data_IF_098728063377
#
_entry.id   IF_098728063377
#
_cell.length_a   1.000
_cell.length_b   1.000
_cell.length_c   1.000
_cell.angle_alpha   90.00
_cell.angle_beta   90.00
_cell.angle_gamma   90.00
#
_symmetry.space_group_name_H-M   'P 1'
#
loop_
_entity.id
_entity.type
_entity.pdbx_description
1 polymer ?
#
# COMPACT_ATOMS: atom_id res chain seq x y z
N UNK A 1 -38.08 30.59 53.62
CA UNK A 1 -38.20 29.99 52.14
C UNK A 1 -37.02 30.80 51.30
N UNK A 2 -35.95 30.28 51.29
CA UNK A 2 -34.82 30.92 50.47
C UNK A 2 -34.14 29.92 49.26
N UNK A 3 -34.14 30.14 48.28
CA UNK A 3 -33.79 29.39 47.16
C UNK A 3 -32.68 29.04 47.19
N UNK A 4 -32.24 27.81 47.17
CA UNK A 4 -30.96 27.23 46.76
C UNK A 4 -30.85 27.12 45.39
N UNK A 5 -29.60 27.61 44.46
CA UNK A 5 -29.39 27.62 42.91
C UNK A 5 -28.57 26.34 43.27
N UNK A 6 -28.82 25.05 42.92
CA UNK A 6 -27.76 24.04 42.59
C UNK A 6 -27.25 24.22 41.09
N UNK A 7 -26.03 24.90 40.85
CA UNK A 7 -24.89 24.71 39.91
C UNK A 7 -24.70 23.40 39.18
N UNK A 8 -25.60 22.39 38.65
CA UNK A 8 -25.11 20.93 37.97
C UNK A 8 -24.22 21.50 36.68
N UNK A 9 -23.00 20.85 36.99
CA UNK A 9 -22.42 20.83 35.92
C UNK A 9 -22.22 19.63 35.23
N UNK A 10 -22.91 19.58 33.71
CA UNK A 10 -23.17 18.17 32.94
C UNK A 10 -21.76 18.36 32.62
N UNK A 11 -21.53 17.13 33.26
CA UNK A 11 -20.28 16.23 32.07
C UNK A 11 -20.34 15.84 30.96
N UNK A 12 -20.42 16.46 30.07
CA UNK A 12 -19.85 16.16 28.64
C UNK A 12 -19.17 15.04 28.71
N UNK A 13 -19.54 14.41 28.35
CA UNK A 13 -19.31 12.79 27.85
C UNK A 13 -18.50 13.28 26.24
N UNK A 14 -17.46 13.59 25.84
CA UNK A 14 -16.96 13.72 25.00
C UNK A 14 -16.42 12.69 24.53
N UNK A 15 -17.43 11.54 23.39
CA UNK A 15 -16.81 10.46 23.21
C UNK A 15 -15.60 10.85 21.91
N UNK A 16 -14.59 10.49 22.49
CA UNK A 16 -13.39 10.23 21.21
C UNK A 16 -13.74 9.42 20.31
N UNK A 17 -14.51 9.86 18.55
CA UNK A 17 -14.94 8.82 18.31
C UNK A 17 -13.27 8.76 17.62
N UNK A 18 -12.72 7.63 17.66
CA UNK A 18 -11.52 6.75 17.42
C UNK A 18 -11.88 6.89 15.92
N UNK A 19 -11.41 7.93 14.87
CA UNK A 19 -11.33 7.65 13.78
C UNK A 19 -10.38 6.65 13.19
N UNK A 20 -10.72 5.40 13.49
CA UNK A 20 -9.90 4.37 12.48
C UNK A 20 -10.25 4.52 11.14
N UNK A 21 -8.95 4.44 10.76
CA UNK A 21 -9.66 3.84 8.84
C UNK A 21 -10.27 2.74 8.63
N UNK A 22 -10.89 2.93 7.82
CA UNK A 22 -11.73 2.04 7.52
C UNK A 22 -11.24 1.42 6.08
N UNK A 23 -11.09 0.28 6.34
CA UNK A 23 -10.34 -0.54 4.55
C UNK A 23 -11.81 -0.81 3.99
N UNK A 24 -11.72 -0.32 2.70
CA UNK A 24 -12.51 -1.13 1.73
C UNK A 24 -13.04 -2.54 1.89
N UNK A 25 -14.20 -2.47 1.97
CA UNK A 25 -15.20 -3.78 1.70
C UNK A 25 -14.60 -5.30 0.75
N UNK A 26 -14.28 -4.19 -0.54
CA UNK A 26 -14.21 -5.06 -2.33
C UNK A 26 -13.10 -4.19 -2.76
N UNK A 27 -12.79 -4.96 -3.61
CA UNK A 27 -11.65 -3.98 -4.67
C UNK A 27 -12.43 -2.60 -5.75
N UNK A 28 -13.52 -3.01 -5.43
CA UNK A 28 -14.19 -2.29 -6.81
C UNK A 28 -13.42 -0.19 -6.98
N UNK A 29 -14.22 0.26 -7.70
CA UNK A 29 -13.71 1.06 -8.08
C UNK A 29 -14.43 2.19 -6.84
N UNK A 30 -13.46 3.52 -6.43
CA UNK A 30 -13.50 4.37 -5.80
C UNK A 30 -14.33 5.75 -6.82
N UNK A 31 -15.78 5.36 -7.27
CA UNK A 31 -16.57 6.38 -8.16
C UNK A 31 -16.17 7.82 -7.80
N UNK A 32 -16.37 8.40 -6.11
CA UNK A 32 -16.32 9.69 -6.03
C UNK A 32 -14.90 9.97 -6.51
N UNK A 33 -13.41 9.77 -6.39
CA UNK A 33 -12.58 10.00 -6.79
C UNK A 33 -12.56 10.01 -8.23
N UNK A 34 -13.31 9.18 -9.41
CA UNK A 34 -13.10 9.06 -10.50
C UNK A 34 -14.20 10.11 -11.13
N UNK A 35 -14.92 10.87 -10.55
CA UNK A 35 -15.52 11.36 -10.84
C UNK A 35 -15.39 13.17 -10.41
N UNK A 36 -14.65 13.03 -9.58
CA UNK A 36 -13.84 14.77 -8.83
C UNK A 36 -13.26 15.23 -10.12
N UNK A 37 -13.68 16.79 -10.23
CA UNK A 37 -13.18 17.40 -11.33
C UNK A 37 -12.06 17.17 -11.90
N UNK A 38 -10.69 16.89 -10.87
CA UNK A 38 -9.43 17.24 -11.09
C UNK A 38 -8.90 15.93 -11.26
N UNK A 39 -9.67 14.82 -11.44
CA UNK A 39 -9.00 13.67 -11.60
C UNK A 39 -9.87 13.31 -13.63
N UNK A 40 -10.99 13.89 -13.55
CA UNK A 40 -11.56 13.97 -15.12
C UNK A 40 -10.96 14.52 -15.57
N UNK A 41 -10.25 16.51 -14.85
CA UNK A 41 -8.83 16.73 -16.15
C UNK A 41 -7.65 15.91 -16.39
N UNK A 42 -7.22 15.17 -15.75
CA UNK A 42 -6.15 14.48 -15.92
C UNK A 42 -6.41 13.15 -17.11
N UNK A 43 -7.78 12.76 -17.19
CA UNK A 43 -7.70 12.16 -18.65
C UNK A 43 -7.36 13.31 -19.94
N UNK A 44 -6.69 14.67 -19.80
CA UNK A 44 -6.97 14.95 -21.13
C UNK A 44 -5.59 14.59 -22.15
N UNK A 45 -4.62 14.37 -20.89
CA UNK A 45 -3.33 13.53 -21.87
C UNK A 45 -3.74 12.35 -22.60
N UNK A 46 -4.91 11.28 -21.86
CA UNK A 46 -5.36 10.04 -22.44
C UNK A 46 -6.02 10.32 -23.61
N UNK A 47 -6.95 11.45 -23.69
CA UNK A 47 -8.15 11.60 -24.56
C UNK A 47 -7.27 11.85 -26.00
N UNK A 48 -6.60 13.02 -25.72
CA UNK A 48 -5.04 13.40 -26.58
C UNK A 48 -4.26 12.21 -27.35
N UNK A 49 -3.88 11.52 -26.72
CA UNK A 49 -3.30 10.11 -26.74
C UNK A 49 -3.84 9.26 -28.03
N UNK A 50 -5.21 8.84 -27.12
CA UNK A 50 -6.29 8.14 -28.20
C UNK A 50 -6.68 9.02 -29.65
N UNK A 51 -6.50 10.37 -29.42
CA UNK A 51 -7.08 11.09 -30.59
C UNK A 51 -6.46 10.83 -31.69
N UNK A 52 -4.52 10.80 -31.27
CA UNK A 52 -3.49 10.89 -32.29
C UNK A 52 -3.22 9.83 -33.05
N UNK A 53 -3.72 8.06 -31.83
CA UNK A 53 -2.88 7.00 -31.99
C UNK A 53 -3.54 5.75 -32.40
N UNK A 54 -5.05 5.66 -32.04
CA UNK A 54 -6.58 5.67 -32.21
C UNK A 54 -7.67 6.08 -33.12
N UNK A 55 -7.12 7.32 -33.42
CA UNK A 55 -8.28 8.07 -34.28
C UNK A 55 -9.20 7.14 -34.86
N UNK A 56 -8.89 6.30 -35.30
CA UNK A 56 -9.94 5.33 -36.43
C UNK A 56 -10.72 4.73 -35.89
N UNK A 57 -10.76 4.37 -34.28
CA UNK A 57 -11.85 3.70 -33.73
C UNK A 57 -12.37 4.62 -33.19
N UNK A 58 -12.34 6.09 -32.34
CA UNK A 58 -13.01 6.70 -31.54
C UNK A 58 -13.91 7.87 -32.85
N UNK A 59 -13.43 8.19 -33.98
CA UNK A 59 -13.34 9.01 -34.51
C UNK A 59 -15.37 9.41 -34.78
N UNK A 60 -16.16 8.36 -35.21
CA UNK A 60 -17.36 8.52 -35.25
C UNK A 60 -17.89 9.09 -33.57
N UNK A 61 -17.16 8.68 -32.66
CA UNK A 61 -17.40 9.72 -30.92
C UNK A 61 -16.72 9.48 -30.55
N UNK A 62 -16.50 10.78 -30.66
CA UNK A 62 -14.85 10.72 -30.07
C UNK A 62 -15.30 10.90 -28.34
N UNK A 63 -14.27 10.31 -27.29
CA UNK A 63 -14.86 10.36 -26.22
C UNK A 63 -14.24 12.13 -25.61
N UNK A 64 -14.86 12.10 -24.33
CA UNK A 64 -14.62 13.36 -23.68
C UNK A 64 -14.04 12.71 -22.57
N UNK A 65 -13.27 13.14 -21.30
CA UNK A 65 -12.22 12.76 -20.27
C UNK A 65 -13.88 12.16 -19.16
N UNK A 66 -14.88 12.66 -19.27
CA UNK A 66 -16.23 12.53 -18.53
C UNK A 66 -16.54 10.99 -18.79
N UNK A 67 -16.53 10.41 -19.70
CA UNK A 67 -16.97 9.26 -20.47
C UNK A 67 -15.65 8.55 -20.73
N UNK A 68 -14.79 8.90 -20.06
CA UNK A 68 -13.37 8.04 -20.66
C UNK A 68 -13.26 7.47 -18.38
N UNK A 69 -13.30 8.05 -17.95
CA UNK A 69 -13.55 8.60 -16.25
C UNK A 69 -14.48 7.53 -15.90
N UNK A 70 -16.19 7.39 -16.49
CA UNK A 70 -17.08 6.76 -16.43
C UNK A 70 -16.65 5.51 -17.19
N UNK A 71 -16.01 5.09 -17.60
CA UNK A 71 -15.48 3.81 -18.90
C UNK A 71 -14.87 2.64 -17.81
N UNK A 72 -13.80 3.85 -17.55
CA UNK A 72 -12.71 3.70 -16.35
C UNK A 72 -13.21 2.93 -15.21
N UNK A 73 -14.52 3.44 -14.64
CA UNK A 73 -15.07 2.81 -13.24
C UNK A 73 -16.27 1.78 -13.69
N UNK A 74 -16.93 1.72 -15.26
CA UNK A 74 -17.29 0.13 -15.17
C UNK A 74 -16.17 -0.76 -15.63
N UNK A 75 -14.86 -0.61 -16.39
CA UNK A 75 -14.53 -1.66 -16.35
C UNK A 75 -13.51 -2.08 -14.79
N UNK A 76 -13.33 -0.81 -13.84
CA UNK A 76 -13.25 -1.66 -12.44
C UNK A 76 -14.53 -2.51 -11.73
N UNK A 77 -15.75 -1.47 -11.94
CA UNK A 77 -16.43 -2.97 -11.51
C UNK A 77 -16.66 -3.87 -11.93
N UNK A 78 -16.79 -4.16 -13.51
CA UNK A 78 -16.35 -5.35 -13.85
C UNK A 78 -15.80 -6.21 -13.48
N UNK A 79 -14.70 -6.05 -13.22
CA UNK A 79 -13.44 -6.16 -13.04
C UNK A 79 -13.59 -7.00 -11.67
N UNK A 80 -13.94 -6.36 -11.18
CA UNK A 80 -14.52 -6.73 -9.44
C UNK A 80 -15.51 -7.71 -9.04
N UNK A 81 -16.87 -7.39 -10.19
CA UNK A 81 -18.01 -8.68 -10.36
C UNK A 81 -17.66 -9.65 -10.78
N UNK A 82 -16.64 -10.05 -12.16
CA UNK A 82 -16.40 -11.22 -12.72
C UNK A 82 -15.09 -11.69 -11.85
N UNK A 83 -14.25 -10.99 -11.79
CA UNK A 83 -12.53 -11.00 -11.12
C UNK A 83 -12.47 -11.30 -9.42
N UNK A 84 -12.87 -10.68 -9.05
CA UNK A 84 -13.05 -10.24 -7.30
C UNK A 84 -12.36 -11.71 -7.06
N UNK A 85 -12.42 -11.25 -5.47
CA UNK A 85 -12.02 -12.60 -4.30
C UNK A 85 -13.26 -13.69 -3.78
N UNK A 86 -14.28 -12.84 -4.56
CA UNK A 86 -15.59 -13.37 -3.87
C UNK A 86 -16.05 -14.33 -5.16
N UNK A 87 -15.70 -14.50 -6.50
CA UNK A 87 -15.79 -15.54 -7.32
C UNK A 87 -14.80 -16.57 -7.37
N UNK A 88 -16.30 -17.80 -7.10
CA UNK A 88 -15.38 -18.82 -7.50
C UNK A 88 -14.64 -19.72 -8.58
N UNK A 89 -13.23 -19.72 -9.02
CA UNK A 89 -12.43 -19.55 -10.31
C UNK A 89 -12.91 -18.40 -11.24
N UNK A 90 -12.49 -17.51 -10.90
CA UNK A 90 -12.40 -16.07 -11.87
C UNK A 90 -11.78 -16.67 -13.38
N UNK A 91 -12.11 -16.16 -14.21
CA UNK A 91 -11.75 -16.87 -15.60
C UNK A 91 -9.94 -15.39 -15.46
N UNK A 92 -10.28 -14.57 -15.37
CA UNK A 92 -8.95 -13.85 -15.14
C UNK A 92 -8.14 -13.30 -13.87
N UNK A 93 -7.02 -13.19 -13.68
CA UNK A 93 -6.75 -12.46 -12.84
C UNK A 93 -6.46 -10.98 -13.01
N UNK A 94 -7.08 -10.50 -11.85
CA UNK A 94 -7.39 -8.47 -12.14
C UNK A 94 -6.24 -8.08 -12.47
N UNK A 95 -6.62 -6.69 -13.55
CA UNK A 95 -5.18 -5.91 -13.69
C UNK A 95 -5.22 -4.84 -12.78
N UNK A 96 -4.08 -4.79 -12.14
CA UNK A 96 -3.39 -3.89 -10.97
C UNK A 96 -3.97 -2.18 -11.48
N UNK A 97 -4.61 -1.85 -10.22
CA UNK A 97 -5.21 -0.86 -10.20
C UNK A 97 -4.67 0.96 -10.51
N UNK A 98 -3.01 0.42 -10.08
CA UNK A 98 -2.21 1.53 -10.70
C UNK A 98 -1.91 1.59 -12.16
N UNK A 99 -2.43 0.66 -13.01
CA UNK A 99 -2.24 0.48 -14.19
C UNK A 99 -4.16 1.83 -14.64
N UNK A 100 -4.80 1.63 -13.92
CA UNK A 100 -6.29 2.24 -14.26
C UNK A 100 -6.15 3.80 -13.81
N UNK A 101 -4.74 4.32 -13.07
CA UNK A 101 -4.24 5.59 -12.49
C UNK A 101 -2.81 6.22 -13.42
N UNK A 102 -2.72 5.33 -14.28
CA UNK A 102 -1.14 5.65 -14.95
C UNK A 102 -1.86 6.78 -16.47
N UNK A 103 -1.98 8.42 -15.71
CA UNK A 103 -2.47 9.11 -16.84
C UNK A 103 -1.53 9.64 -17.46
N UNK A 104 -0.54 9.01 -17.73
CA UNK A 104 0.74 9.48 -18.68
C UNK A 104 0.27 9.29 -20.08
N UNK A 105 1.08 10.21 -20.70
CA UNK A 105 0.74 9.89 -22.48
C UNK A 105 1.25 8.75 -23.00
N UNK A 106 0.52 7.49 -23.47
CA UNK A 106 1.32 6.27 -23.66
C UNK A 106 1.59 5.68 -22.84
N UNK A 107 1.11 6.07 -21.25
CA UNK A 107 0.51 4.87 -20.35
C UNK A 107 -0.23 3.97 -20.29
N UNK A 108 -0.20 2.97 -19.13
CA UNK A 108 -1.13 1.78 -19.33
C UNK A 108 -2.59 2.22 -19.14
N UNK A 109 -2.90 3.46 -18.78
CA UNK A 109 -4.42 3.72 -19.06
C UNK A 109 -5.04 4.18 -20.64
N UNK A 110 -3.90 4.80 -21.10
CA UNK A 110 -3.90 4.97 -22.52
C UNK A 110 -4.24 3.28 -23.42
N UNK A 111 -3.39 2.35 -23.00
CA UNK A 111 -3.65 0.88 -23.92
C UNK A 111 -4.70 0.71 -23.32
N UNK A 112 -5.08 0.43 -22.27
CA UNK A 112 -6.49 0.08 -21.49
C UNK A 112 -7.81 0.33 -22.29
N UNK A 113 -7.62 1.78 -22.76
CA UNK A 113 -9.07 2.25 -23.18
C UNK A 113 -9.11 2.16 -25.00
N UNK A 114 -7.57 2.19 -25.63
CA UNK A 114 -7.27 1.98 -26.42
C UNK A 114 -7.99 0.48 -27.13
N UNK A 115 -7.16 -0.18 -26.15
CA UNK A 115 -8.06 -1.77 -26.37
C UNK A 115 -8.90 -2.08 -26.53
N UNK A 116 -9.92 -1.58 -25.68
CA UNK A 116 -11.16 -1.55 -25.09
C UNK A 116 -12.26 -0.79 -26.04
N UNK A 117 -11.84 0.26 -26.80
CA UNK A 117 -11.99 0.78 -27.56
C UNK A 117 -12.04 0.26 -29.30
N UNK A 118 -10.74 -0.17 -29.50
CA UNK A 118 -10.72 -1.65 -30.37
C UNK A 118 -11.80 -2.76 -30.61
N UNK A 119 -11.37 -3.20 -29.46
CA UNK A 119 -12.24 -4.40 -29.17
C UNK A 119 -14.49 -3.79 -29.52
N UNK A 120 -14.69 -2.67 -28.97
CA UNK A 120 -15.59 -2.30 -29.52
C UNK A 120 -16.03 -2.37 -30.96
N UNK A 121 -15.19 -0.92 -31.48
CA UNK A 121 -15.14 -1.31 -32.72
C UNK A 121 -15.05 -2.45 -33.77
N UNK A 122 -14.30 -3.71 -33.24
CA UNK A 122 -14.01 -4.92 -34.30
C UNK A 122 -14.97 -5.45 -33.81
N UNK A 123 -16.27 -5.51 -32.64
CA UNK A 123 -17.53 -6.06 -32.12
C UNK A 123 -18.72 -5.82 -32.77
N UNK A 124 -18.56 -4.73 -33.39
CA UNK A 124 -19.31 -3.33 -34.22
C UNK A 124 -20.71 -2.88 -33.31
N UNK A 125 -19.87 -2.64 -31.69
CA UNK A 125 -21.41 -2.17 -31.01
C UNK A 125 -21.06 -0.49 -30.77
N UNK A 126 -22.55 -0.37 -30.44
CA UNK A 126 -22.55 0.93 -30.36
C UNK A 126 -22.13 1.89 -29.15
N UNK A 127 -22.31 0.95 -28.02
CA UNK A 127 -21.67 1.13 -26.15
C UNK A 127 -21.49 -0.20 -25.73
N UNK A 128 -20.35 0.42 -25.30
CA UNK A 128 -20.17 -0.56 -23.92
C UNK A 128 -21.38 -0.95 -23.13
N UNK A 129 -21.30 -1.85 -22.69
CA UNK A 129 -22.32 -2.78 -21.91
C UNK A 129 -21.95 -4.00 -21.12
N UNK A 130 -21.74 -3.71 -19.85
CA UNK A 130 -21.10 -4.51 -18.70
C UNK A 130 -22.03 -5.59 -17.94
N UNK A 131 -23.26 -5.13 -17.90
CA UNK A 131 -24.37 -5.88 -17.13
C UNK A 131 -25.24 -6.42 -18.11
N UNK A 132 -25.03 -6.46 -19.36
CA UNK A 132 -25.59 -7.07 -20.14
C UNK A 132 -25.07 -8.73 -20.08
N UNK A 133 -25.99 -9.74 -19.55
CA UNK A 133 -25.08 -11.04 -19.19
C UNK A 133 -24.89 -11.77 -20.95
N UNK A 134 -25.65 -11.24 -21.72
CA UNK A 134 -25.03 -11.84 -23.23
C UNK A 134 -23.51 -11.65 -24.27
N UNK A 135 -23.39 -10.20 -23.53
CA UNK A 135 -22.25 -10.22 -23.74
C UNK A 135 -20.90 -10.41 -22.88
N UNK A 136 -21.37 -11.27 -21.51
CA UNK A 136 -20.10 -11.70 -20.27
C UNK A 136 -18.38 -12.40 -21.34
N UNK A 137 -18.95 -13.23 -22.17
CA UNK A 137 -17.88 -13.79 -22.56
C UNK A 137 -16.96 -12.80 -23.46
N UNK A 138 -17.44 -11.66 -23.93
CA UNK A 138 -17.28 -10.95 -25.00
C UNK A 138 -16.57 -9.74 -24.16
N UNK A 139 -16.90 -9.61 -22.49
CA UNK A 139 -16.19 -9.03 -21.88
C UNK A 139 -15.43 -9.35 -21.37
N UNK A 140 -15.37 -10.80 -20.79
CA UNK A 140 -13.81 -11.28 -20.77
C UNK A 140 -12.80 -11.54 -21.91
N UNK A 141 -12.81 -11.54 -22.97
CA UNK A 141 -11.96 -11.54 -24.08
C UNK A 141 -11.76 -10.36 -24.43
N UNK A 142 -12.64 -9.13 -23.88
CA UNK A 142 -12.19 -7.63 -23.85
C UNK A 142 -11.16 -7.63 -23.02
N UNK A 143 -11.53 -8.15 -22.03
CA UNK A 143 -10.01 -8.04 -20.70
C UNK A 143 -8.64 -8.08 -21.18
N UNK A 144 -9.01 -9.96 -21.68
CA UNK A 144 -7.68 -10.57 -21.81
C UNK A 144 -6.85 -9.41 -23.49
N UNK A 145 -7.84 -9.12 -24.14
CA UNK A 145 -7.12 -8.38 -25.17
C UNK A 145 -6.25 -6.84 -24.31
N UNK A 146 -7.01 -6.22 -23.87
CA UNK A 146 -6.30 -5.23 -22.64
C UNK A 146 -4.76 -5.52 -21.64
N UNK A 147 -5.65 -6.77 -21.33
CA UNK A 147 -3.98 -7.68 -20.58
C UNK A 147 -2.88 -8.12 -21.55
N UNK A 148 -3.13 -8.60 -22.93
CA UNK A 148 -2.48 -8.57 -23.88
C UNK A 148 -1.34 -7.05 -24.40
N UNK A 149 -2.36 -6.02 -24.52
CA UNK A 149 -2.02 -5.13 -24.67
C UNK A 149 -1.02 -3.98 -24.07
N UNK A 150 -1.61 -4.41 -22.31
CA UNK A 150 -0.26 -4.08 -21.56
C UNK A 150 0.77 -4.23 -21.15
N UNK A 151 0.99 -5.79 -21.77
CA UNK A 151 2.30 -6.49 -21.63
C UNK A 151 3.05 -6.31 -22.97
N UNK A 152 2.64 -6.23 -23.93
CA UNK A 152 3.02 -5.79 -25.37
C UNK A 152 3.76 -4.75 -25.40
N UNK A 153 2.98 -3.81 -24.42
CA UNK A 153 3.72 -2.61 -24.33
C UNK A 153 4.38 -2.09 -23.28
N UNK A 154 4.81 -2.79 -22.64
CA UNK A 154 5.76 -2.68 -20.87
C UNK A 154 4.77 -2.17 -19.58
N UNK A 155 3.88 -2.01 -20.13
CA UNK A 155 2.43 -1.35 -19.04
C UNK A 155 1.94 -2.37 -17.84
N UNK A 156 2.71 -3.88 -18.17
CA UNK A 156 2.45 -4.72 -16.85
C UNK A 156 3.79 -5.79 -17.37
N UNK A 157 4.15 -6.58 -16.17
CA UNK A 157 4.99 -7.27 -16.04
C UNK A 157 4.51 -8.34 -15.24
N UNK A 158 4.95 -9.52 -16.44
CA UNK A 158 4.63 -10.63 -15.61
C UNK A 158 5.84 -11.24 -14.70
N UNK A 159 5.60 -11.74 -13.16
CA UNK A 159 6.63 -12.10 -12.32
C UNK A 159 7.62 -13.49 -13.09
N UNK A 160 8.42 -13.13 -13.11
CA UNK A 160 9.62 -14.84 -13.68
C UNK A 160 10.28 -14.80 -11.74
N UNK A 161 9.83 -16.51 -11.18
CA UNK A 161 9.96 -16.51 -10.28
C UNK A 161 10.59 -17.60 -9.53
N UNK A 162 11.73 -17.63 -8.86
CA UNK A 162 12.82 -18.60 -7.97
C UNK A 162 12.52 -18.69 -6.94
N UNK A 163 11.74 -20.05 -6.52
CA UNK A 163 11.47 -20.76 -6.14
C UNK A 163 12.50 -21.46 -4.70
N UNK A 164 13.06 -20.53 -3.52
CA UNK A 164 13.81 -20.93 -2.71
C UNK A 164 13.55 -23.04 -2.45
N UNK A 165 14.85 -23.69 -2.32
CA UNK A 165 14.41 -24.80 -2.07
C UNK A 165 14.29 -25.27 -0.25
N UNK A 166 14.13 -24.22 0.05
CA UNK A 166 13.45 -24.53 1.49
C UNK A 166 12.18 -24.74 1.66
N UNK A 167 11.68 -24.49 0.76
CA UNK A 167 10.35 -24.43 0.71
C UNK A 167 9.44 -25.86 0.57
N UNK A 168 8.89 -26.20 1.38
CA UNK A 168 8.34 -27.51 2.09
C UNK A 168 7.74 -27.98 0.83
N UNK A 169 7.79 -29.83 0.28
CA UNK A 169 7.43 -29.76 -0.97
C UNK A 169 5.86 -29.93 -1.67
N UNK A 170 4.94 -29.97 -0.47
CA UNK A 170 3.56 -29.89 -0.43
C UNK A 170 3.16 -28.08 -0.99
N UNK A 171 4.11 -27.20 -0.24
CA UNK A 171 3.60 -26.24 -0.40
C UNK A 171 4.44 -25.48 -1.94
N UNK A 172 5.54 -26.31 -2.49
CA UNK A 172 6.29 -26.01 -3.31
C UNK A 172 4.82 -25.89 -4.59
N UNK A 173 4.62 -27.37 -4.61
CA UNK A 173 3.68 -27.35 -5.82
C UNK A 173 2.41 -26.54 -5.59
N UNK A 174 1.69 -26.38 -4.46
CA UNK A 174 0.80 -25.39 -4.37
C UNK A 174 1.17 -23.96 -4.78
N UNK A 175 2.44 -23.45 -4.86
CA UNK A 175 2.84 -22.46 -5.41
C UNK A 175 3.32 -22.07 -6.68
N UNK A 176 3.84 -23.23 -7.40
CA UNK A 176 4.01 -23.08 -8.69
C UNK A 176 2.75 -23.40 -9.54
N UNK A 177 1.53 -23.83 -8.80
CA UNK A 177 0.33 -24.19 -9.53
C UNK A 177 -0.85 -22.56 -9.70
N UNK A 178 -0.37 -21.79 -8.52
CA UNK A 178 -0.75 -20.55 -8.27
C UNK A 178 0.00 -20.07 -9.77
N UNK A 179 1.09 -19.73 -9.34
CA UNK A 179 2.23 -19.00 -10.11
C UNK A 179 1.56 -18.79 -11.41
N UNK A 180 1.51 -20.54 -12.32
CA UNK A 180 1.17 -20.85 -13.81
C UNK A 180 -0.53 -20.22 -13.78
N UNK A 181 -1.43 -20.13 -13.05
CA UNK A 181 -2.37 -19.86 -13.01
C UNK A 181 -2.95 -18.57 -12.76
N UNK A 182 -1.78 -17.16 -12.28
CA UNK A 182 -2.27 -16.16 -12.24
C UNK A 182 -0.87 -15.70 -13.29
N UNK A 183 -0.68 -16.38 -14.52
CA UNK A 183 0.21 -15.91 -15.64
C UNK A 183 2.02 -15.82 -15.42
N UNK A 184 2.41 -16.09 -13.93
CA UNK A 184 3.65 -16.00 -13.87
C UNK A 184 4.25 -17.09 -14.11
N UNK A 185 5.74 -17.23 -14.27
CA UNK A 185 6.90 -18.49 -14.40
C UNK A 185 7.56 -18.77 -13.57
N UNK A 186 7.85 -19.52 -13.35
CA UNK A 186 9.30 -20.33 -12.81
C UNK A 186 10.22 -20.54 -13.04
N UNK A 187 11.60 -19.81 -12.57
CA UNK A 187 13.38 -20.38 -12.96
C UNK A 187 13.96 -20.98 -12.18
N UNK A 188 14.79 -21.65 -12.85
CA UNK A 188 15.67 -22.57 -11.91
C UNK A 188 16.92 -21.48 -11.61
N UNK A 189 17.06 -20.04 -12.36
CA UNK A 189 17.95 -19.53 -12.45
C UNK A 189 18.06 -18.46 -11.79
N UNK A 190 18.36 -18.54 -10.67
CA UNK A 190 18.18 -17.01 -9.23
C UNK A 190 18.81 -16.05 -9.52
N UNK A 191 19.54 -15.92 -11.14
CA UNK A 191 20.09 -14.79 -11.57
C UNK A 191 19.11 -13.95 -12.31
N UNK A 192 18.47 -14.79 -13.27
CA UNK A 192 17.70 -14.55 -14.30
C UNK A 192 16.02 -13.80 -13.56
N UNK A 193 15.63 -14.48 -12.61
CA UNK A 193 14.92 -14.32 -11.87
C UNK A 193 14.33 -12.57 -11.54
N UNK A 194 13.15 -12.12 -11.20
CA UNK A 194 12.65 -10.98 -10.51
C UNK A 194 12.16 -11.33 -9.97
N UNK A 195 11.61 -12.05 -8.94
CA UNK A 195 11.54 -12.45 -7.62
C UNK A 195 12.39 -13.71 -7.01
N UNK A 196 12.42 -13.68 -6.31
CA UNK A 196 13.36 -14.94 -4.91
C UNK A 196 12.14 -15.03 -4.07
N UNK A 197 11.50 -16.37 -4.10
CA UNK A 197 10.61 -16.48 -3.03
C UNK A 197 10.87 -17.38 -1.57
N UNK A 198 11.38 -17.22 -0.55
CA UNK A 198 11.40 -17.96 0.13
C UNK A 198 10.25 -18.81 1.39
N UNK A 199 10.60 -19.24 2.30
CA UNK A 199 9.62 -19.83 3.37
C UNK A 199 8.56 -18.62 3.92
N UNK A 200 7.68 -19.01 4.66
CA UNK A 200 6.80 -18.39 5.27
C UNK A 200 7.93 -18.20 6.42
N UNK A 201 8.20 -16.84 7.76
CA UNK A 201 8.66 -16.57 8.14
C UNK A 201 8.26 -17.22 9.45
N UNK A 202 8.82 -17.70 11.08
CA UNK A 202 7.94 -18.14 11.62
C UNK A 202 7.08 -17.18 12.92
N UNK A 203 7.36 -15.98 12.82
CA UNK A 203 6.46 -14.48 12.81
C UNK A 203 6.54 -13.79 11.67
N UNK A 204 5.03 -13.69 11.76
CA UNK A 204 4.44 -12.50 11.06
C UNK A 204 3.45 -11.62 11.52
N UNK A 205 4.13 -10.59 11.28
CA UNK A 205 3.32 -9.14 12.15
C UNK A 205 1.67 -9.62 11.87
N UNK A 206 0.97 -9.55 12.94
CA UNK A 206 -0.27 -9.98 13.15
C UNK A 206 -1.14 -9.05 13.20
N UNK A 207 -0.67 -7.84 13.89
CA UNK A 207 -1.19 -6.10 13.74
C UNK A 207 -1.64 -5.99 12.46
N UNK A 208 -2.64 -5.36 12.04
CA UNK A 208 -2.73 -4.47 10.82
C UNK A 208 -2.44 -3.28 10.75
N UNK A 209 -1.63 -2.62 9.93
CA UNK A 209 -0.95 -1.71 9.69
C UNK A 209 -1.22 -1.03 8.57
N UNK A 210 -0.79 0.22 7.92
CA UNK A 210 -0.86 1.05 6.87
C UNK A 210 0.36 1.58 6.65
N UNK A 211 0.43 2.25 5.28
CA UNK A 211 1.43 3.06 4.62
C UNK A 211 0.78 4.13 4.01
N UNK A 212 0.92 5.43 4.12
CA UNK A 212 0.68 6.51 3.07
C UNK A 212 1.31 6.47 1.89
N UNK A 213 0.57 6.56 0.72
CA UNK A 213 1.22 6.21 -0.94
C UNK A 213 0.95 6.95 -1.79
N UNK A 214 -0.49 8.03 -1.23
CA UNK A 214 -0.58 9.33 -2.13
C UNK A 214 -1.27 10.51 -1.35
N UNK A 215 -0.49 11.50 -1.41
CA UNK A 215 -1.29 12.78 -1.05
C UNK A 215 -1.93 13.91 -2.19
N UNK A 216 -3.13 14.11 -2.01
CA UNK A 216 -3.64 14.65 -2.83
C UNK A 216 -4.52 15.94 -2.11
N UNK A 217 -4.30 17.15 -2.20
CA UNK A 217 -4.82 18.00 -1.71
C UNK A 217 -4.84 18.04 -0.08
N UNK A 218 -6.19 17.66 0.36
CA UNK A 218 -6.51 17.68 1.84
C UNK A 218 -6.97 16.41 1.70
N UNK A 219 -6.05 15.15 0.95
CA UNK A 219 -6.55 13.65 1.05
C UNK A 219 -5.32 13.09 0.93
N UNK A 220 -5.24 11.99 1.92
CA UNK A 220 -3.94 10.86 1.75
C UNK A 220 -4.50 9.30 1.42
N UNK A 221 -3.83 8.93 0.32
CA UNK A 221 -4.70 7.66 -0.04
C UNK A 221 -3.82 6.71 0.61
N UNK A 222 -4.29 5.39 1.96
CA UNK A 222 -3.09 5.09 2.58
C UNK A 222 -3.52 3.28 1.95
N UNK A 223 -2.43 2.48 2.35
CA UNK A 223 -2.38 1.49 1.78
C UNK A 223 -2.19 0.48 3.27
N UNK A 224 -2.62 -0.53 2.96
CA UNK A 224 -3.29 -1.66 3.92
C UNK A 224 -2.57 -3.11 3.94
N UNK A 225 -1.43 -3.26 4.46
CA UNK A 225 -0.39 -4.44 4.58
C UNK A 225 -1.49 -5.37 4.29
N UNK A 226 -0.68 -5.98 3.35
CA UNK A 226 -0.71 -7.35 2.74
C UNK A 226 -2.26 -7.88 2.22
N UNK A 227 -2.72 -6.01 2.23
CA UNK A 227 -4.12 -6.27 0.73
C UNK A 227 -3.42 -5.47 -0.46
N UNK A 228 -3.98 -6.05 -1.62
CA UNK A 228 -3.77 -5.66 -2.72
C UNK A 228 -4.40 -3.57 -3.01
N UNK A 229 -3.87 -3.12 -3.82
CA UNK A 229 -4.22 -1.74 -3.81
C UNK A 229 -5.15 -1.55 -3.73
N UNK A 230 -5.67 -2.46 -4.60
CA UNK A 230 -7.30 -2.29 -4.87
C UNK A 230 -8.50 -1.76 -3.74
N UNK A 231 -7.72 -2.26 -2.95
CA UNK A 231 -8.38 -1.84 -0.96
C UNK A 231 -8.15 -0.44 -0.49
N UNK A 232 -7.15 0.07 -0.99
CA UNK A 232 -6.44 1.27 -0.09
C UNK A 232 -7.59 2.62 -0.17
N UNK A 233 -7.69 3.01 0.86
CA UNK A 233 -8.42 3.97 1.35
C UNK A 233 -8.02 5.72 1.08
N UNK A 234 -8.60 6.56 0.99
CA UNK A 234 -8.91 7.72 0.91
C UNK A 234 -8.95 7.89 2.25
N UNK A 235 -8.13 9.17 3.04
CA UNK A 235 -9.08 9.74 4.04
C UNK A 235 -8.52 11.27 4.52
N UNK A 236 -8.81 11.89 5.30
CA UNK A 236 -7.88 13.20 5.58
C UNK A 236 -6.82 13.14 5.50
N UNK A 237 -5.71 14.39 5.13
CA UNK A 237 -4.07 14.16 5.13
C UNK A 237 -3.87 14.84 6.32
N UNK A 238 -5.36 15.51 7.03
CA UNK A 238 -5.16 16.13 8.72
C UNK A 238 -5.22 14.44 9.61
N UNK A 239 -5.47 13.29 9.04
CA UNK A 239 -5.73 12.16 10.13
C UNK A 239 -4.40 11.14 10.07
N UNK A 240 -3.08 11.83 8.75
CA UNK A 240 -2.15 11.22 8.89
C UNK A 240 -1.11 12.21 9.44
N UNK A 241 -0.19 11.65 10.39
CA UNK A 241 1.06 12.37 10.87
C UNK A 241 2.07 11.78 10.24
N UNK A 242 2.18 11.66 8.77
CA UNK A 242 3.10 10.82 7.98
C UNK A 242 3.44 11.30 6.42
N UNK A 243 4.94 11.15 5.85
CA UNK A 243 4.76 11.40 4.48
C UNK A 243 4.43 10.42 3.48
N UNK A 244 4.14 10.55 2.14
CA UNK A 244 3.82 9.95 1.29
C UNK A 244 5.05 8.91 1.47
N UNK A 245 5.16 7.62 1.33
CA UNK A 245 6.25 6.85 1.27
C UNK A 245 6.96 7.20 -0.24
N UNK A 246 8.22 6.14 -0.10
CA UNK A 246 9.50 6.15 -1.50
C UNK A 246 9.48 5.51 -2.08
N UNK A 247 9.08 5.80 -3.34
CA UNK A 247 8.93 4.92 -4.59
C UNK A 247 9.21 3.31 -4.32
N UNK A 248 8.99 2.73 -4.87
CA UNK A 248 9.82 0.72 -4.52
C UNK A 248 11.13 1.37 -5.45
N UNK A 249 11.98 0.49 -4.73
CA UNK A 249 13.91 0.35 -5.73
C UNK A 249 13.04 -0.37 -6.36
N UNK A 250 14.42 -0.19 -7.66
CA UNK A 250 14.50 -0.59 -8.72
C UNK A 250 15.34 -2.13 -9.01
N UNK A 251 15.86 -2.40 -7.94
CA UNK A 251 16.19 -3.40 -7.50
C UNK A 251 15.78 -4.87 -7.70
N UNK A 252 16.60 -5.81 -8.17
CA UNK A 252 16.00 -6.89 -9.06
C UNK A 252 17.53 -8.08 -8.46
N UNK A 253 16.94 -9.40 -8.12
CA UNK A 253 15.36 -9.64 -7.91
C UNK A 253 15.01 -9.42 -6.53
N UNK A 254 13.20 -9.37 -6.41
CA UNK A 254 13.35 -8.94 -4.85
C UNK A 254 12.88 -10.20 -4.15
N UNK A 255 13.68 -10.23 -3.03
CA UNK A 255 13.09 -11.50 -2.32
C UNK A 255 12.19 -11.32 -1.11
N UNK A 256 11.75 -11.89 -1.50
CA UNK A 256 9.61 -11.91 -1.08
C UNK A 256 9.40 -13.17 -0.32
N UNK A 257 8.83 -13.49 1.16
CA UNK A 257 8.15 -14.66 1.49
C UNK A 257 6.76 -15.10 0.68
N UNK A 258 6.77 -16.68 0.94
CA UNK A 258 5.67 -17.12 -0.08
C UNK A 258 4.30 -17.25 0.51
N UNK A 259 4.26 -16.16 1.65
CA UNK A 259 2.27 -15.74 1.46
C UNK A 259 2.17 -14.46 0.22
N UNK A 260 3.23 -14.00 -0.29
CA UNK A 260 2.92 -12.75 -1.52
C UNK A 260 2.31 -14.21 -2.65
N UNK A 261 2.71 -14.73 -2.56
CA UNK A 261 1.71 -15.58 -3.81
C UNK A 261 0.27 -16.23 -3.48
N UNK A 262 0.52 -16.61 -1.74
CA UNK A 262 -0.92 -17.42 -1.83
C UNK A 262 -1.93 -15.96 -1.11
N UNK A 263 -1.45 -14.92 -1.20
CA UNK A 263 -2.21 -13.83 -1.19
C UNK A 263 -3.13 -13.53 -2.52
N UNK A 264 -2.17 -13.62 -3.34
CA UNK A 264 -2.13 -12.99 -5.25
C UNK A 264 -3.83 -14.26 -5.48
N UNK A 265 -3.28 -15.65 -4.91
CA UNK A 265 -4.42 -16.28 -4.95
C UNK A 265 -6.00 -16.43 -4.41
N UNK A 266 -5.78 -16.06 -2.85
CA UNK A 266 -7.01 -15.24 -2.22
C UNK A 266 -7.46 -13.77 -2.66
N UNK A 267 -7.08 -12.70 -3.16
CA UNK A 267 -7.20 -11.53 -3.85
C UNK A 267 -7.12 -11.51 -5.05
N UNK A 268 -7.05 -12.58 -6.26
CA UNK A 268 -6.68 -12.83 -6.99
C UNK A 268 -6.14 -11.18 -8.19
N UNK A 269 -5.21 -10.64 -7.30
CA UNK A 269 -4.38 -9.54 -7.78
C UNK A 269 -3.03 -9.52 -7.13
N UNK A 270 -2.26 -9.69 -8.16
CA UNK A 270 -0.89 -9.56 -8.11
C UNK A 270 -0.38 -8.60 -6.75
N UNK A 271 0.08 -9.49 -5.74
CA UNK A 271 0.38 -8.17 -4.49
C UNK A 271 1.14 -7.54 -4.38
N UNK A 272 1.67 -5.89 -3.62
CA UNK A 272 2.41 -5.41 -3.51
C UNK A 272 3.96 -6.10 -2.59
N UNK A 273 5.14 -5.98 -3.27
CA UNK A 273 5.90 -6.72 -2.91
C UNK A 273 6.47 -6.59 -1.64
N UNK A 274 6.54 -5.18 -1.63
CA UNK A 274 7.30 -4.50 -0.07
C UNK A 274 6.27 -4.68 1.03
N UNK A 275 5.16 -5.79 0.69
CA UNK A 275 4.54 -6.06 2.45
C UNK A 275 4.95 -7.15 2.69
N UNK A 276 5.59 -7.76 1.85
CA UNK A 276 6.48 -9.57 1.75
C UNK A 276 7.71 -9.60 1.57
N UNK A 277 8.50 -8.38 1.58
CA UNK A 277 10.36 -8.40 1.62
C UNK A 277 10.51 -8.69 2.75
N UNK A 278 11.83 -9.80 2.48
CA UNK A 278 12.56 -10.29 3.86
C UNK A 278 13.40 -9.86 3.60
N UNK A 279 14.60 -9.43 4.88
CA UNK A 279 16.15 -9.45 5.02
C UNK A 279 16.60 -8.11 5.48
N UNK A 280 17.42 -7.56 5.65
CA UNK A 280 17.96 -6.57 6.55
C UNK A 280 18.06 -5.63 5.14
N UNK A 281 17.94 -5.83 4.02
CA UNK A 281 18.92 -5.01 2.96
C UNK A 281 17.52 -3.55 2.43
N UNK A 282 16.66 -3.61 2.93
CA UNK A 282 15.36 -2.61 2.31
C UNK A 282 15.29 -1.92 3.56
N UNK A 283 15.23 -0.37 2.88
CA UNK A 283 14.40 0.54 3.80
C UNK A 283 13.25 0.18 4.67
N UNK A 284 13.22 0.04 5.96
CA UNK A 284 12.13 -0.25 6.46
C UNK A 284 11.42 0.64 6.74
N UNK A 285 10.05 0.58 5.67
CA UNK A 285 9.19 1.64 5.50
C UNK A 285 8.65 1.88 6.86
N UNK A 286 8.15 3.21 7.16
CA UNK A 286 7.04 2.92 8.23
C UNK A 286 6.08 2.50 8.55
N UNK A 287 5.67 1.70 9.36
CA UNK A 287 3.93 1.02 9.13
C UNK A 287 3.58 1.80 10.20
N UNK A 288 2.59 2.24 10.43
CA UNK A 288 1.89 2.57 10.83
C UNK A 288 0.42 1.40 11.56
N UNK A 289 0.55 1.68 12.87
CA UNK A 289 -0.88 0.63 13.31
C UNK A 289 -2.23 1.31 12.49
N UNK A 290 -2.94 0.43 12.31
CA UNK A 290 -4.38 0.82 11.94
C UNK A 290 -5.31 1.52 12.95
N UNK A 291 -5.25 0.94 14.66
CA UNK A 291 -5.86 0.79 15.83
C UNK A 291 -5.01 2.48 15.82
N UNK A 292 -4.19 2.54 15.47
CA UNK A 292 -3.32 3.62 16.12
C UNK A 292 -3.44 5.21 15.03
N UNK A 293 -4.22 5.09 14.16
CA UNK A 293 -4.13 6.12 13.20
C UNK A 293 -4.97 7.57 13.97
N UNK A 294 -5.05 7.82 15.11
CA UNK A 294 -5.32 8.53 15.77
C UNK A 294 -4.73 8.62 17.07
N UNK A 295 -3.58 7.69 17.31
CA UNK A 295 -2.95 7.73 18.61
C UNK A 295 -1.87 8.50 18.36
N UNK A 296 -1.19 9.82 19.28
CA UNK A 296 -0.51 10.25 19.50
C UNK A 296 0.73 9.50 19.67
N UNK A 297 1.88 8.97 18.48
CA UNK A 297 3.08 8.11 18.43
C UNK A 297 3.69 9.18 19.37
N UNK A 298 3.84 9.45 20.53
CA UNK A 298 5.22 9.16 21.58
C UNK A 298 6.29 9.66 20.82
N UNK A 299 6.85 9.97 21.00
CA UNK A 299 8.33 10.74 20.00
C UNK A 299 9.12 9.34 21.37
N UNK A 300 10.00 8.62 20.95
CA UNK A 300 10.51 7.75 21.62
C UNK A 300 11.47 9.09 22.48
N UNK A 301 11.36 8.37 23.38
CA UNK A 301 12.04 9.45 24.60
C UNK A 301 13.46 9.34 25.14
N UNK A 302 13.98 10.40 23.90
CA UNK A 302 15.35 11.35 24.47
C UNK A 302 15.19 11.66 25.47
N UNK A 303 15.48 10.89 26.48
CA UNK A 303 15.73 11.27 28.09
C UNK A 303 15.76 9.87 28.84
N UNK A 304 17.24 9.07 28.40
CA UNK A 304 17.82 8.93 29.46
C UNK A 304 18.88 10.20 30.02
N UNK A 305 18.48 10.30 31.02
CA UNK A 305 19.33 11.18 32.09
C UNK A 305 19.07 11.29 33.51
N UNK A 306 19.47 10.55 34.28
CA UNK A 306 19.77 9.90 35.70
C UNK A 306 19.23 10.96 36.53
N UNK A 307 17.96 10.58 37.22
CA UNK A 307 18.24 11.62 38.42
C UNK A 307 18.41 10.56 39.75
N UNK A 308 19.62 10.77 40.65
CA UNK A 308 20.12 10.27 41.41
C UNK A 308 18.63 10.66 42.94
N UNK A 309 17.98 9.86 43.37
CA UNK A 309 17.77 9.95 44.53
C UNK A 309 18.25 9.37 45.93
N UNK A 310 19.31 10.29 46.91
CA UNK A 310 19.04 10.19 48.22
C UNK A 310 19.70 11.47 49.10
N UNK A 311 19.06 11.67 50.07
CA UNK A 311 18.92 13.02 50.67
C UNK A 311 19.47 12.12 51.83
N UNK A 312 20.11 12.51 52.78
CA UNK A 312 20.87 12.53 53.99
C UNK A 312 20.94 13.67 54.40
N UNK A 313 19.96 13.77 55.36
CA UNK A 313 19.90 14.72 56.31
C UNK A 313 21.64 14.90 57.31
N UNK A 314 22.11 16.10 57.34
CA UNK A 314 22.52 16.94 58.52
C UNK A 314 23.05 18.27 58.48
N UNK A 315 22.44 18.87 59.59
CA UNK A 315 22.53 19.82 60.69
C UNK A 315 23.12 21.21 60.53
N UNK A 316 22.81 22.28 60.83
CA UNK A 316 22.55 23.82 60.52
C UNK A 316 24.09 24.19 61.40
N UNK A 317 24.64 25.13 60.83
CA UNK A 317 25.56 26.18 60.91
C UNK A 317 26.69 26.31 61.95
N UNK A 318 27.53 27.43 62.18
CA UNK A 318 28.20 28.38 61.02
C UNK A 318 29.28 28.78 60.68
N UNK A 319 29.71 29.69 60.15
CA UNK A 319 31.14 30.01 59.56
C UNK A 319 31.54 31.10 60.70
N UNK A 320 32.59 31.55 60.95
CA UNK A 320 33.98 31.71 60.05
C UNK A 320 35.79 31.43 60.45
N UNK A 321 36.79 31.65 59.40
CA UNK A 321 38.22 31.46 59.83
C UNK A 321 39.06 32.02 61.07
N UNK A 322 40.58 32.23 60.60
CA UNK A 322 41.29 31.60 59.63
C UNK A 322 42.92 30.98 60.29
N UNK A 323 43.51 30.42 59.74
CA UNK A 323 45.31 30.20 59.52
C UNK A 323 46.41 29.34 60.65
N UNK A 324 47.33 28.61 60.12
CA UNK A 324 48.39 27.35 60.70
C UNK A 324 49.04 27.98 61.61
N UNK A 325 50.38 27.04 61.31
CA UNK A 325 50.70 25.32 60.83
C UNK A 325 51.67 24.32 61.67
N UNK A 326 52.54 24.13 61.73
CA UNK A 326 53.01 22.40 60.66
C UNK A 326 53.40 21.39 61.61
N UNK A 327 53.77 20.27 60.79
CA UNK A 327 54.84 19.65 61.45
C UNK A 327 54.92 18.63 59.97
N UNK A 328 56.63 17.81 60.21
CA UNK A 328 56.88 17.50 58.89
C UNK A 328 57.39 16.04 59.06
N UNK A 329 57.29 15.15 58.16
CA UNK A 329 58.06 14.21 57.32
C UNK A 329 57.79 12.35 57.89
N UNK A 330 57.42 11.91 57.18
CA UNK A 330 59.25 10.81 56.82
C UNK A 330 58.46 9.70 56.18
N UNK A 331 59.18 9.53 55.01
CA UNK A 331 59.75 8.13 54.16
C UNK A 331 59.71 6.87 55.25
N UNK A 332 59.16 5.68 54.99
CA UNK A 332 60.06 4.78 53.86
C UNK A 332 59.46 3.70 53.17
N UNK A 333 60.17 3.38 52.08
CA UNK A 333 59.83 1.92 51.17
C UNK A 333 59.98 0.74 52.19
N UNK A 334 59.50 -0.39 52.26
CA UNK A 334 59.87 -2.01 51.74
C UNK A 334 59.45 -2.49 50.67
N UNK A 335 60.45 -3.07 49.75
CA UNK A 335 60.31 -3.68 48.60
C UNK A 335 59.78 -5.57 49.33
N UNK A 336 59.42 -6.00 48.34
CA UNK A 336 59.22 -7.71 47.45
C UNK A 336 59.72 -8.86 48.53
N UNK A 337 58.96 -9.76 48.97
CA UNK A 337 59.39 -11.33 48.68
C UNK A 337 58.63 -11.71 47.70
#
# INVERSE_FOLDING_TARGET
MPRLCSRGRSASHVWLETKMAVRKKDGGPNVKYFEASDTVSQFDNVRVWLGKNYKKYIQAEPPTNKSLSSLVVQLLQFQEEVFGRHVSNPPLTKLPIKSFLDFKAGGALCHILAAAYKFKSDQGWRRFDFQNPSRMDRNVEMFMTIEKSLVQNNCLTRPVIYLSSEIEPKLLGKLKDIIKRHQGSVTDDKQASSHVVVPIPASLEEEEWVRPVMKRDKQMLLHWGYWPDSYDTWISASEVEAVVEDPPSAEKPRKVHAKWILDLDQYNEWMNEEDYEVGEGGTRRKRISAKTLTDEVSTPDERRDKKPANAKKRKRSPSPSPTPPPQESKKKNTKKG
#
